data_IF_866957673974
#
_entry.id   IF_866957673974
#
_cell.length_a   1.000
_cell.length_b   1.000
_cell.length_c   1.000
_cell.angle_alpha   90.00
_cell.angle_beta   90.00
_cell.angle_gamma   90.00
#
_symmetry.space_group_name_H-M   'P 1'
#
loop_
_entity.id
_entity.type
_entity.pdbx_description
1 polymer ?
#
# COMPACT_ATOMS: atom_id res chain seq x y z
N UNK A 1 -6.67 34.03 5.14
CA UNK A 1 -5.69 33.09 5.22
C UNK A 1 -5.05 33.09 6.30
N UNK A 2 -5.61 31.59 6.99
CA UNK A 2 -5.75 31.04 7.65
C UNK A 2 -4.16 31.16 8.53
N UNK A 3 -3.58 31.09 9.29
CA UNK A 3 -2.18 30.25 9.62
C UNK A 3 -2.04 28.93 9.82
N UNK A 4 -3.13 28.31 9.91
CA UNK A 4 -2.90 26.93 9.35
C UNK A 4 -2.51 26.30 8.23
N UNK A 5 -2.66 27.19 7.06
CA UNK A 5 -2.25 26.92 5.74
C UNK A 5 -0.61 27.28 5.67
N UNK A 6 -0.12 28.03 6.24
CA UNK A 6 0.89 28.20 6.22
C UNK A 6 2.09 27.46 6.63
N UNK A 7 1.50 26.18 7.80
CA UNK A 7 2.25 25.11 8.22
C UNK A 7 2.51 24.22 7.40
N UNK A 8 1.32 23.87 7.02
CA UNK A 8 0.95 22.24 6.27
C UNK A 8 1.56 22.29 5.06
N UNK A 9 2.89 22.80 4.60
CA UNK A 9 3.59 22.48 3.45
C UNK A 9 2.59 22.28 2.34
N UNK A 10 1.41 22.34 2.32
CA UNK A 10 0.42 22.23 0.92
C UNK A 10 0.96 24.12 -0.08
N UNK A 11 1.21 23.32 -1.19
CA UNK A 11 1.40 23.72 -2.43
C UNK A 11 -0.67 24.58 -2.69
N UNK A 12 0.02 25.56 -2.71
CA UNK A 12 -1.75 26.47 -2.70
C UNK A 12 -2.67 26.82 -3.85
N UNK A 13 -2.69 25.34 -4.61
CA UNK A 13 -3.29 25.22 -5.86
C UNK A 13 -4.13 23.64 -6.20
N UNK A 14 -4.69 23.18 -5.44
CA UNK A 14 -5.70 22.14 -5.50
C UNK A 14 -6.06 21.67 -3.99
N UNK A 15 -6.54 22.64 -3.17
CA UNK A 15 -7.00 22.17 -1.65
C UNK A 15 -8.24 23.19 -1.59
N UNK A 16 -9.37 22.27 -1.07
CA UNK A 16 -10.70 22.88 -0.69
C UNK A 16 -10.90 22.75 0.73
N UNK A 17 -10.73 23.08 1.95
CA UNK A 17 -11.29 23.25 2.78
C UNK A 17 -12.86 23.33 3.08
N UNK A 18 -13.33 22.54 4.04
CA UNK A 18 -14.56 22.28 4.20
C UNK A 18 -15.60 22.33 5.74
N UNK A 19 -16.12 23.02 6.69
CA UNK A 19 -16.62 22.36 7.65
C UNK A 19 -17.85 21.87 6.81
N UNK A 20 -18.24 21.14 7.70
CA UNK A 20 -18.87 19.69 7.92
C UNK A 20 -19.56 19.79 9.10
N UNK A 21 -20.76 20.16 9.48
CA UNK A 21 -21.28 20.14 11.23
C UNK A 21 -21.98 18.46 11.29
N UNK A 22 -21.23 17.88 12.05
CA UNK A 22 -21.75 16.15 12.17
C UNK A 22 -23.29 16.72 12.78
N UNK A 23 -23.76 17.30 13.40
CA UNK A 23 -25.39 17.45 14.35
C UNK A 23 -26.24 17.36 13.36
N UNK A 24 -26.02 18.23 12.14
CA UNK A 24 -27.48 18.69 11.54
C UNK A 24 -27.43 17.88 10.15
N UNK A 25 -27.08 16.83 9.79
CA UNK A 25 -27.11 15.80 8.58
C UNK A 25 -26.97 14.44 8.94
N UNK A 26 -27.38 13.27 8.78
CA UNK A 26 -27.22 11.92 9.17
C UNK A 26 -25.77 11.77 8.33
N UNK A 27 -25.25 10.45 8.15
CA UNK A 27 -23.99 10.12 7.57
C UNK A 27 -24.30 9.84 6.37
N UNK A 28 -25.51 9.57 6.08
CA UNK A 28 -25.83 9.37 4.20
C UNK A 28 -26.04 10.58 3.84
N UNK A 29 -26.19 11.23 4.68
CA UNK A 29 -26.62 12.24 3.42
C UNK A 29 -24.92 13.30 3.44
N UNK A 30 -24.35 13.00 4.34
CA UNK A 30 -23.39 14.01 4.20
C UNK A 30 -22.49 13.36 2.75
N UNK A 31 -22.63 11.91 3.04
CA UNK A 31 -21.63 10.94 2.04
C UNK A 31 -22.62 11.31 0.46
N UNK A 32 -23.53 11.10 0.41
CA UNK A 32 -24.54 11.63 -1.09
C UNK A 32 -24.04 13.53 -1.23
N UNK A 33 -24.24 14.03 -0.57
CA UNK A 33 -23.53 15.48 -0.71
C UNK A 33 -21.95 15.66 -1.29
N UNK A 34 -21.51 15.17 -0.71
CA UNK A 34 -19.65 14.81 -0.28
C UNK A 34 -19.74 13.94 -2.47
N UNK A 35 -20.42 13.07 -2.51
CA UNK A 35 -20.56 12.33 -4.03
C UNK A 35 -20.79 13.35 -4.83
N UNK A 36 -21.73 14.68 -4.86
CA UNK A 36 -22.07 15.19 -5.63
C UNK A 36 -21.13 16.36 -5.71
N UNK A 37 -20.66 17.15 -4.63
CA UNK A 37 -20.06 17.97 -4.54
C UNK A 37 -18.24 17.67 -5.28
N UNK A 38 -18.06 16.70 -4.71
CA UNK A 38 -16.46 16.45 -4.75
C UNK A 38 -16.08 16.42 -6.60
N UNK A 39 -17.12 15.91 -7.54
CA UNK A 39 -16.58 15.98 -8.85
C UNK A 39 -16.92 17.34 -9.62
N UNK A 40 -17.91 18.36 -8.50
CA UNK A 40 -17.80 19.70 -9.15
C UNK A 40 -16.80 20.77 -8.73
N UNK A 41 -15.95 20.40 -7.68
CA UNK A 41 -14.79 20.67 -7.23
C UNK A 41 -13.76 20.58 -7.96
N UNK A 42 -13.57 19.05 -8.32
CA UNK A 42 -12.61 18.41 -9.32
C UNK A 42 -12.75 19.41 -10.58
N UNK A 43 -13.60 19.44 -11.08
CA UNK A 43 -14.25 20.19 -12.17
C UNK A 43 -13.55 21.90 -12.65
N UNK A 44 -14.34 22.13 -11.33
CA UNK A 44 -13.83 23.98 -10.81
C UNK A 44 -12.46 24.27 -10.41
N UNK A 45 -11.48 23.72 -10.05
CA UNK A 45 -10.21 23.28 -9.81
C UNK A 45 -9.20 22.91 -11.10
N UNK A 46 -9.86 22.60 -12.36
CA UNK A 46 -9.84 22.06 -13.42
C UNK A 46 -8.72 21.31 -12.98
N UNK A 47 -8.84 20.42 -12.16
CA UNK A 47 -7.77 18.85 -11.75
C UNK A 47 -8.14 18.07 -13.27
N UNK A 48 -6.94 17.00 -13.66
CA UNK A 48 -6.99 16.05 -14.51
C UNK A 48 -7.33 14.90 -13.49
N UNK A 49 -7.72 14.08 -14.28
CA UNK A 49 -8.09 12.76 -13.43
C UNK A 49 -6.80 12.02 -13.35
N UNK A 50 -6.85 11.29 -11.98
CA UNK A 50 -6.13 10.73 -10.97
C UNK A 50 -5.01 9.64 -12.45
N UNK A 51 -3.82 9.58 -12.56
CA UNK A 51 -3.39 8.35 -13.72
C UNK A 51 -4.13 7.05 -13.22
N UNK A 52 -4.37 6.10 -14.11
CA UNK A 52 -4.73 4.99 -14.07
C UNK A 52 -3.11 4.21 -13.52
N UNK A 53 -3.98 3.78 -12.39
CA UNK A 53 -2.80 2.84 -11.82
C UNK A 53 -2.31 2.03 -12.34
N UNK A 54 -0.77 2.23 -12.66
CA UNK A 54 -0.26 0.89 -13.52
C UNK A 54 0.14 -0.38 -12.40
N UNK A 55 0.00 -0.26 -11.26
CA UNK A 55 0.25 -1.66 -10.48
C UNK A 55 -0.99 -1.59 -10.13
N UNK A 56 -1.64 -2.98 -9.76
CA UNK A 56 -2.86 -3.39 -8.98
C UNK A 56 -2.69 -4.21 -7.67
N UNK A 57 -2.31 -3.78 -7.06
CA UNK A 57 -2.44 -4.32 -5.30
C UNK A 57 -3.43 -5.48 -5.34
N UNK A 58 -3.26 -6.70 -4.56
CA UNK A 58 -3.94 -7.83 -3.87
C UNK A 58 -3.93 -8.64 -2.93
N UNK A 59 -4.43 -9.73 -2.54
CA UNK A 59 -3.84 -11.30 -2.17
C UNK A 59 -2.91 -11.48 -2.18
N UNK A 60 -2.99 -11.99 -3.40
CA UNK A 60 -1.27 -12.00 -4.51
C UNK A 60 -0.21 -11.71 -4.09
N UNK A 61 -0.25 -9.96 -3.69
CA UNK A 61 1.00 -9.32 -3.40
C UNK A 61 1.07 -9.52 -1.74
N UNK A 62 0.05 -9.19 -1.04
CA UNK A 62 0.16 -9.68 0.65
C UNK A 62 1.06 -10.88 0.54
N UNK A 63 0.42 -12.22 -0.10
CA UNK A 63 0.81 -13.68 -0.03
C UNK A 63 2.61 -13.09 -0.76
N UNK A 64 3.27 -12.94 -1.25
CA UNK A 64 4.43 -12.78 -1.84
C UNK A 64 4.93 -11.81 -0.22
N UNK A 65 4.16 -10.62 0.29
CA UNK A 65 5.06 -9.79 0.73
C UNK A 65 5.17 -11.11 2.43
N UNK A 66 4.61 -11.83 2.62
CA UNK A 66 4.71 -12.77 3.78
C UNK A 66 5.68 -13.47 3.60
N UNK A 67 5.43 -14.70 1.90
CA UNK A 67 5.83 -15.76 2.13
C UNK A 67 7.42 -15.46 1.23
N UNK A 68 7.68 -14.30 0.97
CA UNK A 68 8.99 -14.08 0.65
C UNK A 68 9.84 -12.94 1.66
N UNK A 69 9.79 -12.50 2.39
CA UNK A 69 9.90 -11.91 3.86
C UNK A 69 10.16 -10.53 3.49
N UNK A 70 9.43 -9.90 2.52
CA UNK A 70 9.75 -9.07 1.77
C UNK A 70 9.67 -7.57 2.70
N UNK A 71 9.06 -7.08 3.80
CA UNK A 71 9.70 -6.70 5.20
C UNK A 71 10.70 -6.78 5.95
N UNK A 72 10.86 -8.02 6.15
CA UNK A 72 12.50 -7.88 6.71
C UNK A 72 13.31 -7.28 5.80
N UNK A 73 13.36 -7.48 4.42
CA UNK A 73 14.27 -7.52 3.42
C UNK A 73 14.42 -6.07 3.41
N UNK A 74 13.40 -5.76 3.13
CA UNK A 74 13.28 -4.19 3.21
C UNK A 74 14.05 -3.45 4.08
N UNK A 75 13.39 -4.46 5.50
CA UNK A 75 14.49 -3.23 6.89
C UNK A 75 16.14 -3.30 6.69
N UNK A 76 16.20 -4.85 6.05
CA UNK A 76 18.12 -5.02 5.95
C UNK A 76 18.39 -4.00 4.66
N UNK A 77 17.78 -3.78 3.75
CA UNK A 77 17.64 -3.13 2.52
C UNK A 77 18.41 -0.91 3.04
N UNK A 78 17.10 -0.85 4.16
CA UNK A 78 16.90 0.74 4.79
C UNK A 78 17.98 1.02 5.37
N UNK A 79 18.44 -0.18 6.01
CA UNK A 79 19.18 -0.45 7.30
C UNK A 79 20.70 -0.08 6.68
N UNK A 80 20.83 -0.91 5.61
CA UNK A 80 22.15 -0.58 4.69
C UNK A 80 22.63 0.31 3.68
N UNK A 81 21.86 1.26 3.53
CA UNK A 81 21.26 3.01 3.22
C UNK A 81 21.66 3.62 4.40
N UNK A 82 20.97 4.04 5.99
CA UNK A 82 21.38 4.48 6.58
C UNK A 82 22.87 3.95 7.14
N UNK A 83 22.95 3.05 7.08
CA UNK A 83 25.00 2.82 8.02
C UNK A 83 25.76 2.55 6.65
N UNK A 84 25.93 4.06 6.18
CA UNK A 84 27.31 4.42 5.33
C UNK A 84 27.36 3.45 3.98
N UNK A 85 26.08 3.25 3.24
CA UNK A 85 25.42 2.09 2.18
C UNK A 85 26.86 0.99 2.20
N UNK A 86 26.42 0.47 3.25
CA UNK A 86 26.79 -0.79 3.64
C UNK A 86 25.91 -1.71 2.62
N UNK A 87 26.38 -2.75 1.60
CA UNK A 87 25.96 -3.30 0.86
C UNK A 87 25.83 -5.21 1.64
N UNK A 88 24.52 -5.35 1.90
CA UNK A 88 24.38 -6.92 2.33
C UNK A 88 24.36 -8.02 1.33
N UNK A 89 25.49 -8.36 0.96
CA UNK A 89 25.11 -9.50 -0.36
C UNK A 89 23.93 -10.20 -0.26
N UNK A 90 23.28 -10.45 -1.28
CA UNK A 90 22.09 -11.40 -1.88
C UNK A 90 22.38 -12.57 -1.21
N UNK A 91 23.63 -13.14 -1.02
CA UNK A 91 23.65 -15.05 -0.55
C UNK A 91 23.47 -14.59 1.22
N UNK A 92 24.13 -13.53 1.88
CA UNK A 92 23.91 -13.32 3.12
C UNK A 92 22.40 -13.21 3.51
N UNK A 93 22.19 -12.17 2.68
CA UNK A 93 20.38 -11.64 2.82
C UNK A 93 19.28 -13.27 2.79
N UNK A 94 19.65 -13.68 2.15
CA UNK A 94 18.93 -15.56 1.57
C UNK A 94 19.80 -16.58 2.73
N UNK A 95 20.44 -16.43 3.29
CA UNK A 95 20.48 -17.05 5.15
C UNK A 95 20.00 -16.50 5.86
N UNK A 96 20.13 -14.86 6.44
CA UNK A 96 19.23 -14.62 7.39
C UNK A 96 18.26 -14.49 6.87
N UNK A 97 17.25 -14.63 5.98
CA UNK A 97 15.85 -14.02 5.59
C UNK A 97 15.50 -16.14 5.38
N UNK A 98 15.59 -17.04 5.31
CA UNK A 98 15.17 -18.19 4.88
C UNK A 98 16.63 -19.56 5.12
N UNK A 99 17.55 -19.48 6.48
CA UNK A 99 18.18 -20.39 7.06
C UNK A 99 17.00 -21.56 7.00
N UNK A 100 16.14 -21.33 7.99
CA UNK A 100 15.44 -22.99 8.36
C UNK A 100 14.09 -22.51 7.58
N UNK A 101 13.79 -22.02 5.95
CA UNK A 101 12.46 -21.99 5.48
C UNK A 101 12.59 -22.96 4.68
N UNK A 102 11.35 -24.14 4.69
CA UNK A 102 11.02 -25.38 3.59
C UNK A 102 10.87 -24.43 2.15
N UNK A 103 10.94 -23.20 2.22
CA UNK A 103 10.71 -22.61 0.35
C UNK A 103 11.88 -22.40 0.00
N UNK A 104 12.46 -22.94 -1.05
CA UNK A 104 13.42 -22.66 -2.11
C UNK A 104 13.69 -20.92 -2.45
N UNK A 105 14.51 -20.51 -1.53
CA UNK A 105 14.58 -18.85 -1.67
C UNK A 105 16.26 -18.54 -0.94
N UNK A 106 16.77 -18.87 -2.60
CA UNK A 106 18.18 -19.07 -2.73
C UNK A 106 18.79 -17.27 -3.37
N UNK A 107 19.92 -16.60 -3.57
CA UNK A 107 20.62 -15.58 -4.27
C UNK A 107 19.98 -15.79 -4.99
N UNK A 108 19.79 -16.47 -5.66
CA UNK A 108 19.32 -16.66 -7.28
C UNK A 108 17.92 -16.29 -7.56
N UNK A 109 16.82 -16.61 -6.98
CA UNK A 109 15.42 -16.28 -6.49
C UNK A 109 15.36 -14.90 -5.93
N UNK A 110 16.23 -14.52 -4.77
CA UNK A 110 16.27 -13.42 -4.56
C UNK A 110 16.78 -11.97 -5.29
N UNK A 111 17.31 -12.05 -6.28
CA UNK A 111 18.47 -11.57 -7.29
C UNK A 111 16.93 -11.07 -8.30
N UNK A 112 15.89 -11.85 -8.71
CA UNK A 112 15.37 -11.86 -10.18
C UNK A 112 13.97 -11.37 -9.45
N UNK A 113 13.34 -11.55 -8.46
CA UNK A 113 12.00 -11.67 -7.72
C UNK A 113 12.03 -11.01 -6.71
N UNK A 114 12.61 -11.05 -5.52
CA UNK A 114 12.21 -10.94 -4.32
C UNK A 114 12.76 -9.26 -4.25
N UNK A 115 14.22 -9.25 -4.16
CA UNK A 115 15.24 -7.73 -3.96
C UNK A 115 14.32 -6.55 -5.72
N UNK A 116 13.82 -6.88 -6.50
CA UNK A 116 13.44 -6.25 -6.93
C UNK A 116 11.82 -5.68 -6.63
N UNK A 117 11.47 -6.70 -6.26
CA UNK A 117 9.66 -6.24 -5.46
C UNK A 117 10.26 -5.69 -4.34
N UNK A 118 10.90 -5.88 -3.27
CA UNK A 118 11.46 -5.63 -2.01
C UNK A 118 11.34 -3.77 -2.50
N UNK A 119 12.81 -3.59 -3.62
CA UNK A 119 12.34 -2.34 -3.97
C UNK A 119 11.72 -1.29 -4.15
N UNK A 120 10.89 -1.99 -5.26
CA UNK A 120 9.68 -1.65 -6.10
C UNK A 120 8.74 -0.87 -4.56
N UNK A 121 8.36 -1.75 -3.90
CA UNK A 121 7.54 -1.35 -2.72
C UNK A 121 8.34 -0.38 -1.97
N UNK A 122 9.42 -0.13 -1.69
CA UNK A 122 9.86 1.05 -1.21
C UNK A 122 10.09 2.71 -1.58
N UNK A 123 10.33 1.97 -2.96
CA UNK A 123 10.61 3.08 -3.93
C UNK A 123 9.50 4.10 -4.45
N UNK A 124 8.47 2.72 -5.41
CA UNK A 124 7.16 3.39 -6.34
C UNK A 124 6.17 3.68 -5.55
N UNK A 125 5.36 4.94 -5.02
CA UNK A 125 4.25 5.56 -4.67
C UNK A 125 3.27 4.66 -5.04
N UNK A 126 3.24 4.23 -6.54
CA UNK A 126 2.57 3.42 -7.25
C UNK A 126 1.62 2.11 -6.25
N UNK A 127 2.80 1.65 -5.48
CA UNK A 127 2.56 0.52 -4.61
C UNK A 127 1.89 0.35 -3.65
N UNK A 128 2.09 1.71 -2.31
CA UNK A 128 1.40 2.49 -1.66
C UNK A 128 0.27 2.72 -1.85
N UNK A 129 -0.46 3.79 -2.85
CA UNK A 129 -0.90 4.17 -3.53
C UNK A 129 -2.17 3.09 -3.60
N UNK A 130 -1.59 2.04 -4.46
CA UNK A 130 -2.55 1.22 -4.46
C UNK A 130 -2.75 0.29 -3.56
N UNK A 131 -1.83 -0.48 -2.50
CA UNK A 131 -2.29 -1.18 -1.47
C UNK A 131 -3.44 0.26 -0.33
N UNK A 132 -3.27 1.18 -0.70
CA UNK A 132 -4.60 2.18 0.17
C UNK A 132 -5.55 1.93 -0.63
N UNK A 133 -5.88 2.11 -1.94
CA UNK A 133 -7.05 1.27 -2.60
C UNK A 133 -7.68 0.18 -2.55
N UNK A 134 -6.65 -0.74 -2.56
CA UNK A 134 -7.02 -2.44 -1.54
C UNK A 134 -7.82 -2.15 -0.50
N UNK A 135 -6.86 -1.48 0.34
CA UNK A 135 -7.91 -1.67 1.78
C UNK A 135 -9.15 -0.62 1.95
N UNK A 136 -9.42 0.21 0.83
CA UNK A 136 -10.08 1.27 0.78
C UNK A 136 -11.21 -0.08 0.64
N UNK A 137 -11.38 -0.80 -0.31
CA UNK A 137 -12.47 -1.49 -1.28
C UNK A 137 -12.52 -2.72 -0.38
N UNK A 138 -11.53 -3.21 0.59
CA UNK A 138 -11.33 -4.13 1.46
C UNK A 138 -11.67 -3.89 2.86
N UNK A 139 -12.51 -2.91 3.10
CA UNK A 139 -12.11 -1.91 4.78
C UNK A 139 -13.03 -2.77 5.59
N UNK A 140 -13.58 -3.78 5.18
CA UNK A 140 -14.34 -4.92 5.87
C UNK A 140 -13.19 -5.74 6.66
N UNK A 141 -12.07 -5.98 5.88
CA UNK A 141 -10.95 -6.77 6.47
C UNK A 141 -9.95 -5.92 7.58
N UNK A 142 -9.99 -4.98 7.73
CA UNK A 142 -8.93 -4.17 8.22
C UNK A 142 -8.99 -4.43 9.50
N UNK A 143 -9.43 -5.46 10.77
CA UNK A 143 -9.06 -5.66 11.77
C UNK A 143 -9.21 -6.94 11.77
N UNK A 144 -8.80 -7.80 10.52
CA UNK A 144 -8.99 -9.72 10.17
C UNK A 144 -7.43 -9.42 10.21
N UNK A 145 -6.77 -10.34 11.02
CA UNK A 145 -5.36 -10.46 10.64
C UNK A 145 -5.15 -11.30 8.84
N UNK A 146 -4.15 -10.57 8.81
CA UNK A 146 -3.38 -10.42 7.17
C UNK A 146 -3.38 -11.62 7.01
N UNK A 147 -2.93 -12.92 7.91
CA UNK A 147 -2.50 -14.54 7.28
C UNK A 147 -3.92 -15.46 7.32
N UNK A 148 -5.20 -14.37 8.21
CA UNK A 148 -6.01 -15.38 7.90
C UNK A 148 -6.99 -14.47 6.30
N UNK A 149 -7.05 -13.27 6.25
CA UNK A 149 -7.26 -12.72 4.70
C UNK A 149 -6.93 -13.59 3.80
N UNK A 150 -5.03 -13.82 4.01
CA UNK A 150 -4.75 -14.27 2.46
C UNK A 150 -4.66 -15.85 2.55
N UNK A 151 -5.55 -16.54 3.79
CA UNK A 151 -5.94 -18.17 3.28
C UNK A 151 -6.59 -17.92 2.70
N UNK A 152 -6.49 -19.37 1.52
CA UNK A 152 -7.42 -19.46 0.39
C UNK A 152 -8.61 -20.24 1.32
N UNK A 153 -9.75 -19.52 0.53
CA UNK A 153 -10.78 -20.40 0.81
C UNK A 153 -10.76 -21.68 0.91
N UNK A 154 -10.82 -22.82 0.99
CA UNK A 154 -11.03 -24.41 1.34
C UNK A 154 -11.82 -24.51 0.31
N UNK A 155 -11.70 -24.47 -0.79
CA UNK A 155 -12.64 -25.35 -2.34
C UNK A 155 -13.50 -26.57 -1.65
N UNK A 156 -14.36 -26.33 -0.79
CA UNK A 156 -14.97 -27.79 -1.10
C UNK A 156 -14.96 -28.60 -2.36
N UNK A 157 -13.97 -29.31 -2.32
CA UNK A 157 -13.88 -30.58 -3.10
C UNK A 157 -15.55 -31.29 -2.86
N UNK A 158 -16.34 -30.77 -4.02
CA UNK A 158 -17.50 -31.96 -3.70
C UNK A 158 -17.16 -32.93 -4.88
N UNK A 159 -16.84 -34.11 -3.43
CA UNK A 159 -16.98 -35.59 -4.24
C UNK A 159 -18.02 -36.13 -4.77
N UNK A 160 -17.92 -36.01 -5.78
CA UNK A 160 -18.70 -36.85 -6.59
C UNK A 160 -18.10 -38.16 -7.08
#
# INVERSE_FOLDING_TARGET
MSEYLKESGIKSLASITVDIFLQEASTEDIIEHLKVLIPQWKKQLKMNDPAVRKYRFGKSTLRKIIDYRLIPMMDLIFWGADNNDTKISLSLMSSLLHENSEKDRDEGMLKVTDYPLAMALLTDENYLKSFEDYMMENNVLKDTKIVDHVKDEKKKKEDK
#
